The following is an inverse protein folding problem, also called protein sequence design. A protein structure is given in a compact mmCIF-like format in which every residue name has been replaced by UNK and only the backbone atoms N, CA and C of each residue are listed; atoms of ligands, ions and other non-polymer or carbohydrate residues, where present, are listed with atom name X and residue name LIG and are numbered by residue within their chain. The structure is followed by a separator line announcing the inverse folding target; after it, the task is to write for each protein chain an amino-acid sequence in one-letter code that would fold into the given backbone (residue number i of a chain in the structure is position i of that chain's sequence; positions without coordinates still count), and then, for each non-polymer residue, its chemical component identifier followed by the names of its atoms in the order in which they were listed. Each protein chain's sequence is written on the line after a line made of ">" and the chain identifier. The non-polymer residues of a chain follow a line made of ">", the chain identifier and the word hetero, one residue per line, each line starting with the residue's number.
data_IF_839143173960
#
_entry.id   IF_839143173960
#
_cell.length_a   1.000
_cell.length_b   1.000
_cell.length_c   1.000
_cell.angle_alpha   90.00
_cell.angle_beta   90.00
_cell.angle_gamma   90.00
#
_symmetry.space_group_name_H-M   'P 1'
#
loop_
_entity.id
_entity.type
_entity.pdbx_description
1 polymer ?
#
# COMPACT_ATOMS: atom_id res chain seq x y z
N UNK A 1 -86.50 -23.33 -21.44
CA UNK A 1 -85.28 -24.04 -20.94
C UNK A 1 -84.34 -23.04 -19.92
N UNK A 2 -85.07 -22.94 -18.59
CA UNK A 2 -84.34 -22.05 -18.16
C UNK A 2 -83.25 -22.53 -16.92
N UNK A 3 -82.42 -21.85 -16.66
CA UNK A 3 -81.37 -22.14 -15.52
C UNK A 3 -81.29 -20.77 -14.44
N UNK A 4 -81.86 -21.43 -13.63
CA UNK A 4 -81.82 -20.30 -12.85
C UNK A 4 -80.80 -20.06 -11.88
N UNK A 5 -80.42 -18.88 -11.75
CA UNK A 5 -78.89 -18.27 -11.19
C UNK A 5 -79.84 -18.20 -9.20
N UNK A 6 -79.10 -18.93 -8.14
CA UNK A 6 -78.99 -19.33 -6.54
C UNK A 6 -77.98 -18.22 -6.32
N UNK A 7 -78.81 -16.81 -6.34
CA UNK A 7 -78.02 -16.08 -5.32
C UNK A 7 -79.13 -16.11 -3.87
N UNK A 8 -78.90 -16.75 -3.42
CA UNK A 8 -79.56 -16.44 -1.95
C UNK A 8 -79.31 -15.49 -0.98
N UNK A 9 -79.69 -13.92 -1.21
CA UNK A 9 -79.61 -13.26 -0.28
C UNK A 9 -80.21 -13.67 1.15
N UNK A 10 -79.84 -13.44 2.15
CA UNK A 10 -80.31 -14.01 3.31
C UNK A 10 -81.09 -12.60 4.14
N UNK A 11 -81.82 -11.91 3.84
CA UNK A 11 -82.10 -10.32 4.57
C UNK A 11 -83.28 -11.14 6.15
N UNK A 12 -82.71 -10.36 6.78
CA UNK A 12 -82.79 -10.67 8.13
C UNK A 12 -84.16 -9.53 8.20
N UNK A 13 -85.47 -10.01 8.56
CA UNK A 13 -86.11 -9.62 8.82
C UNK A 13 -86.21 -7.98 9.92
N UNK A 14 -85.89 -7.27 8.65
CA UNK A 14 -86.35 -5.67 9.40
C UNK A 14 -85.38 -4.76 8.59
N UNK A 15 -85.83 -4.40 7.22
CA UNK A 15 -85.88 -3.89 6.87
C UNK A 15 -85.23 -2.24 6.50
N UNK A 16 -83.64 -3.12 6.87
CA UNK A 16 -82.45 -1.82 6.33
C UNK A 16 -81.20 -2.48 5.83
N UNK A 17 -81.15 -2.55 4.44
CA UNK A 17 -80.10 -2.64 3.75
C UNK A 17 -79.19 -1.63 3.78
N UNK A 18 -78.49 -2.15 5.16
CA UNK A 18 -76.87 -1.33 5.37
C UNK A 18 -75.85 -1.57 4.03
N UNK A 19 -75.23 -0.31 3.81
CA UNK A 19 -74.14 -0.83 2.70
C UNK A 19 -73.53 -1.67 2.94
N UNK A 20 -72.92 -2.87 2.37
CA UNK A 20 -72.03 -3.91 2.55
C UNK A 20 -70.73 -3.90 3.24
N UNK A 21 -70.66 -3.90 4.64
CA UNK A 21 -69.47 -3.79 5.18
C UNK A 21 -68.27 -4.81 5.20
N UNK A 22 -68.76 -6.00 4.49
CA UNK A 22 -68.07 -6.89 4.01
C UNK A 22 -67.25 -5.84 2.76
N UNK A 23 -67.89 -5.31 1.84
CA UNK A 23 -66.85 -5.18 0.61
C UNK A 23 -66.44 -3.64 1.03
N UNK A 24 -66.43 -2.51 2.00
CA UNK A 24 -65.92 -1.85 2.75
C UNK A 24 -64.60 -2.05 3.27
N UNK A 25 -64.83 -3.51 4.13
CA UNK A 25 -63.46 -4.35 4.30
C UNK A 25 -62.50 -5.05 3.71
N UNK A 26 -63.34 -5.76 2.65
CA UNK A 26 -62.52 -6.07 1.84
C UNK A 26 -61.01 -4.87 0.74
N UNK A 27 -61.93 -3.63 0.70
CA UNK A 27 -61.42 -2.80 0.27
C UNK A 27 -60.13 -2.21 1.74
N UNK A 28 -60.70 -2.25 2.61
CA UNK A 28 -59.82 -1.62 3.71
C UNK A 28 -58.06 -2.37 3.68
N UNK A 29 -58.58 -3.85 3.58
CA UNK A 29 -57.76 -4.83 3.53
C UNK A 29 -56.52 -5.03 2.27
N UNK A 30 -57.36 -4.34 1.10
CA UNK A 30 -56.39 -3.95 -0.28
C UNK A 30 -55.49 -3.05 0.11
N UNK A 31 -55.99 -1.52 0.26
CA UNK A 31 -55.21 -0.50 0.53
C UNK A 31 -54.07 -1.02 2.04
N UNK A 32 -54.46 -1.34 2.82
CA UNK A 32 -53.24 -1.78 3.99
C UNK A 32 -52.04 -2.27 3.43
N UNK A 33 -52.33 -3.54 2.70
CA UNK A 33 -51.58 -4.28 1.35
C UNK A 33 -50.70 -3.48 0.88
N UNK A 34 -51.72 -2.31 -0.05
CA UNK A 34 -50.51 -1.38 -0.61
C UNK A 34 -49.26 -0.71 0.41
N UNK A 35 -50.20 -0.65 1.22
CA UNK A 35 -49.03 0.56 2.17
C UNK A 35 -48.36 -0.28 2.80
N UNK A 36 -48.14 -1.15 3.75
CA UNK A 36 -46.98 -2.35 3.73
C UNK A 36 -46.19 -2.59 2.74
N UNK A 37 -46.55 -3.09 1.73
CA UNK A 37 -45.48 -2.98 0.39
C UNK A 37 -45.05 -1.80 -0.01
N UNK A 38 -45.31 -0.88 0.43
CA UNK A 38 -44.38 0.73 -0.29
C UNK A 38 -43.70 1.13 1.37
N UNK A 39 -44.00 0.77 2.21
CA UNK A 39 -43.44 1.19 3.47
C UNK A 39 -41.79 0.30 3.23
N UNK A 40 -41.93 -1.05 3.35
CA UNK A 40 -41.06 -2.05 2.66
C UNK A 40 -40.24 -2.00 1.90
N UNK A 41 -40.98 -1.33 0.43
CA UNK A 41 -39.80 -0.91 -0.29
C UNK A 41 -39.24 0.81 -0.42
N UNK A 42 -39.61 1.68 0.63
CA UNK A 42 -38.86 2.49 0.96
C UNK A 42 -37.59 2.05 2.33
N UNK A 43 -38.23 1.36 3.37
CA UNK A 43 -37.11 0.52 3.82
C UNK A 43 -35.81 0.06 3.21
N UNK A 44 -36.50 -0.64 1.84
CA UNK A 44 -35.36 -1.41 1.58
C UNK A 44 -33.93 -0.32 0.65
N UNK A 45 -34.95 1.01 -0.20
CA UNK A 45 -34.20 1.64 -0.90
C UNK A 45 -33.74 2.18 0.11
N UNK A 46 -33.85 3.20 1.47
CA UNK A 46 -33.34 3.57 2.59
C UNK A 46 -32.21 2.47 2.78
N UNK A 47 -32.23 1.63 3.05
CA UNK A 47 -31.74 0.52 3.45
C UNK A 47 -30.06 0.54 2.20
N UNK A 48 -30.28 0.33 1.39
CA UNK A 48 -29.57 0.10 0.33
C UNK A 48 -28.29 1.56 -0.34
N UNK A 49 -29.31 2.75 0.29
CA UNK A 49 -27.94 3.52 0.06
C UNK A 49 -27.71 3.86 1.10
N UNK A 50 -27.70 3.51 2.66
CA UNK A 50 -27.12 3.52 3.89
C UNK A 50 -25.81 2.45 3.36
N UNK A 51 -26.14 1.13 2.85
CA UNK A 51 -24.98 0.30 2.62
C UNK A 51 -23.91 0.52 1.66
N UNK A 52 -24.95 1.18 0.58
CA UNK A 52 -23.85 2.01 -0.65
C UNK A 52 -22.99 3.00 -0.26
N UNK A 53 -23.36 3.84 0.97
CA UNK A 53 -22.61 4.88 1.69
C UNK A 53 -21.73 4.22 2.24
N UNK A 54 -21.87 3.37 3.31
CA UNK A 54 -21.23 2.40 3.76
C UNK A 54 -20.09 2.19 3.35
N UNK A 55 -20.26 1.19 2.29
CA UNK A 55 -19.05 1.04 0.89
C UNK A 55 -18.46 1.78 0.37
N UNK A 56 -19.25 3.11 0.11
CA UNK A 56 -17.89 4.46 -0.04
C UNK A 56 -16.98 5.22 0.86
N UNK A 57 -17.54 5.09 2.18
CA UNK A 57 -16.55 5.91 3.08
C UNK A 57 -15.69 4.45 3.11
N UNK A 58 -15.91 3.35 3.25
CA UNK A 58 -14.69 2.06 3.52
C UNK A 58 -14.02 2.46 2.11
N UNK A 59 -14.16 2.45 1.05
CA UNK A 59 -13.34 2.44 0.03
C UNK A 59 -12.61 4.13 -0.11
N UNK A 60 -12.92 4.98 0.50
CA UNK A 60 -12.59 6.35 0.64
C UNK A 60 -11.50 5.92 1.63
N UNK A 61 -11.78 5.46 2.65
CA UNK A 61 -10.95 5.50 4.05
C UNK A 61 -10.04 4.24 3.54
N UNK A 62 -10.44 3.46 2.79
CA UNK A 62 -8.88 2.32 2.60
C UNK A 62 -8.02 3.19 1.09
N UNK A 63 -8.69 3.83 0.49
CA UNK A 63 -7.67 4.40 -0.80
C UNK A 63 -6.40 5.62 0.18
N UNK A 64 -7.45 6.35 1.19
CA UNK A 64 -6.37 6.99 2.01
C UNK A 64 -5.42 6.18 3.01
N UNK A 65 -5.56 5.17 3.79
CA UNK A 65 -4.31 4.53 4.10
C UNK A 65 -3.53 4.18 2.87
N UNK A 66 -4.16 3.53 2.18
CA UNK A 66 -3.05 3.46 0.81
C UNK A 66 -1.95 4.85 0.40
N UNK A 67 -2.77 5.37 0.09
CA UNK A 67 -1.82 7.01 -0.55
C UNK A 67 -0.87 6.87 1.24
N UNK A 68 -1.36 7.03 2.28
CA UNK A 68 -0.38 7.04 3.02
C UNK A 68 0.70 6.03 3.41
N UNK A 69 0.14 4.78 2.94
CA UNK A 69 1.35 3.49 3.09
C UNK A 69 2.10 3.81 1.62
N UNK A 70 1.97 3.85 1.03
CA UNK A 70 2.67 4.66 -0.70
C UNK A 70 3.51 5.39 -0.09
N UNK A 71 2.83 6.56 0.43
CA UNK A 71 3.83 8.13 0.87
C UNK A 71 4.85 7.52 1.76
N UNK A 72 4.68 6.69 2.53
CA UNK A 72 5.76 6.25 3.58
C UNK A 72 6.50 5.44 2.73
N UNK A 73 6.20 4.81 2.19
CA UNK A 73 6.95 3.19 1.26
C UNK A 73 8.00 4.28 0.31
N UNK A 74 7.67 5.88 -0.14
CA UNK A 74 8.27 6.43 -0.71
C UNK A 74 9.57 6.84 -0.01
N UNK A 75 8.98 7.68 1.31
CA UNK A 75 10.19 8.26 2.05
C UNK A 75 11.16 7.50 2.09
N UNK A 76 10.53 6.14 2.42
CA UNK A 76 11.63 4.59 3.22
C UNK A 76 12.66 4.55 1.83
N UNK A 77 11.96 4.25 0.57
CA UNK A 77 12.82 4.25 -0.65
C UNK A 77 14.11 5.12 -0.56
N UNK A 78 13.40 6.34 -0.31
CA UNK A 78 14.51 7.22 -0.93
C UNK A 78 15.43 7.63 0.22
N UNK A 79 15.39 7.03 1.63
CA UNK A 79 16.17 6.67 2.85
C UNK A 79 16.94 5.72 2.72
N UNK A 80 16.38 4.67 2.44
CA UNK A 80 17.15 3.19 2.07
C UNK A 80 18.19 3.71 1.14
N UNK A 81 17.79 4.47 -0.22
CA UNK A 81 18.96 4.30 -1.18
C UNK A 81 20.03 5.33 -1.09
N UNK A 82 19.88 6.45 0.34
CA UNK A 82 21.07 7.21 0.82
C UNK A 82 21.71 6.38 1.65
N UNK A 83 21.34 5.36 2.69
CA UNK A 83 21.99 4.49 3.32
C UNK A 83 22.56 3.67 2.08
N UNK A 84 22.35 2.56 1.65
CA UNK A 84 22.78 2.05 0.42
C UNK A 84 24.31 2.85 0.04
N UNK A 85 23.82 3.97 -0.62
CA UNK A 85 25.22 4.89 -1.29
C UNK A 85 26.23 4.91 -0.48
N UNK A 86 25.69 5.27 1.04
CA UNK A 86 26.87 5.73 1.88
C UNK A 86 27.37 4.26 2.64
N UNK A 87 26.95 3.06 2.32
CA UNK A 87 27.58 1.98 2.64
C UNK A 87 28.37 1.48 1.26
N UNK A 88 28.18 1.57 -0.01
CA UNK A 88 28.91 1.52 -1.08
C UNK A 88 29.94 2.32 -1.06
N UNK A 89 30.24 3.34 -0.93
CA UNK A 89 31.75 3.91 -0.69
C UNK A 89 32.69 3.35 -0.09
N UNK A 90 32.52 2.87 1.27
CA UNK A 90 33.79 2.23 2.14
C UNK A 90 34.32 1.13 1.49
N UNK A 91 33.01 0.62 0.98
CA UNK A 91 33.28 -0.70 0.58
C UNK A 91 33.62 -1.15 -0.98
N UNK A 92 33.36 0.23 -1.87
CA UNK A 92 34.35 0.47 -2.83
C UNK A 92 35.96 0.41 -2.63
N UNK A 93 35.92 1.71 -1.88
CA UNK A 93 37.51 2.02 -1.45
C UNK A 93 38.16 0.74 -0.76
N UNK A 94 37.39 -0.06 0.14
CA UNK A 94 38.65 -1.52 1.02
C UNK A 94 38.18 -2.41 -0.73
N UNK A 95 37.67 -2.45 -1.85
CA UNK A 95 37.99 -3.27 -2.68
C UNK A 95 39.02 -3.02 -3.31
N UNK A 96 39.08 -1.37 -3.80
CA UNK A 96 40.23 -1.15 -4.42
C UNK A 96 41.43 -1.00 -3.65
N UNK A 97 41.62 -1.05 -2.65
CA UNK A 97 42.65 -1.17 -1.46
C UNK A 97 43.37 -2.37 -1.73
N UNK A 98 42.49 -3.50 -1.39
CA UNK A 98 42.89 -4.82 -1.40
C UNK A 98 43.29 -5.32 -2.41
N UNK A 99 42.24 -4.71 -4.07
CA UNK A 99 43.07 -5.08 -5.18
C UNK A 99 44.38 -4.73 -5.58
N UNK A 100 44.77 -3.85 -5.34
CA UNK A 100 46.11 -2.92 -5.05
C UNK A 100 46.65 -3.53 -4.53
N UNK A 101 46.93 -3.94 -3.06
CA UNK A 101 47.81 -4.82 -2.48
C UNK A 101 47.73 -6.26 -2.65
N UNK A 102 46.69 -6.64 -3.21
CA UNK A 102 46.88 -8.21 -3.93
C UNK A 102 47.56 -8.07 -5.40
N UNK A 103 47.91 -6.88 -6.58
CA UNK A 103 48.38 -7.10 -7.45
C UNK A 103 49.78 -6.44 -7.32
N UNK A 104 50.00 -6.14 -6.22
CA UNK A 104 51.46 -5.58 -5.50
C UNK A 104 52.36 -6.97 -4.76
N UNK A 105 51.62 -8.22 -4.68
CA UNK A 105 51.93 -8.80 -3.90
C UNK A 105 52.30 -8.72 -2.41
N UNK A 106 51.69 -7.41 -1.76
CA UNK A 106 51.72 -7.47 -0.53
C UNK A 106 50.81 -7.82 0.55
N UNK A 107 50.42 -9.85 0.28
CA UNK A 107 49.21 -10.29 0.74
C UNK A 107 49.60 -10.25 2.46
N UNK A 108 50.48 -10.07 3.20
CA UNK A 108 50.53 -9.66 4.63
C UNK A 108 49.41 -8.74 4.77
N UNK A 109 50.11 -7.65 4.11
CA UNK A 109 48.76 -6.23 4.52
C UNK A 109 47.81 -6.15 4.24
N UNK A 110 47.13 -6.88 2.63
CA UNK A 110 46.23 -7.23 2.73
C UNK A 110 45.09 -8.04 3.77
N UNK A 111 45.75 -8.92 4.25
CA UNK A 111 44.86 -9.81 5.40
C UNK A 111 44.96 -8.80 6.44
N UNK A 112 46.05 -8.03 7.40
CA UNK A 112 45.33 -7.01 8.15
C UNK A 112 44.65 -6.02 7.76
N UNK A 113 44.93 -5.08 6.09
CA UNK A 113 43.63 -4.79 6.12
C UNK A 113 42.17 -5.43 5.77
N UNK A 114 41.89 -6.30 5.61
CA UNK A 114 40.56 -7.33 5.70
C UNK A 114 40.32 -7.82 7.45
N UNK A 115 41.23 -7.92 7.91
CA UNK A 115 41.04 -7.97 9.70
C UNK A 115 40.70 -6.98 10.35
N UNK A 116 41.05 -5.79 9.87
CA UNK A 116 41.03 -4.36 10.56
C UNK A 116 39.76 -4.03 10.15
N UNK A 117 39.06 -4.17 8.68
CA UNK A 117 37.12 -3.55 8.44
C UNK A 117 36.67 -4.47 8.97
N UNK A 118 36.60 -4.87 10.40
CA UNK A 118 35.37 -5.27 11.58
C UNK A 118 34.70 -4.03 11.67
N UNK A 119 33.54 -3.89 11.56
CA UNK A 119 32.53 -3.05 11.73
C UNK A 119 32.58 -1.63 10.88
N UNK A 120 31.99 -1.50 9.43
CA UNK A 120 30.95 -1.02 8.84
C UNK A 120 29.82 -0.66 10.40
N UNK A 121 29.85 -0.22 11.20
CA UNK A 121 28.60 -0.29 12.21
C UNK A 121 27.60 0.74 11.79
N UNK A 122 26.93 0.85 11.51
CA UNK A 122 25.38 2.06 11.44
C UNK A 122 25.49 2.23 9.98
N UNK A 123 26.11 1.51 9.38
CA UNK A 123 26.05 2.67 8.04
C UNK A 123 24.02 2.42 7.13
N UNK A 124 24.12 1.10 7.25
CA UNK A 124 22.30 0.43 7.07
C UNK A 124 21.45 0.42 8.26
N UNK A 125 21.51 1.48 9.32
CA UNK A 125 20.63 1.85 10.56
C UNK A 125 19.15 1.45 10.28
N UNK A 126 18.52 2.61 9.53
CA UNK A 126 17.32 2.75 9.16
C UNK A 126 16.67 1.36 8.47
N UNK A 127 17.58 0.66 7.54
CA UNK A 127 17.12 -0.42 6.54
C UNK A 127 17.05 -1.67 7.97
N UNK A 128 17.80 -1.20 9.08
CA UNK A 128 17.79 -3.12 9.90
C UNK A 128 16.75 -2.40 11.14
N UNK A 129 16.33 -1.35 11.74
CA UNK A 129 15.14 -0.61 12.03
C UNK A 129 13.71 -0.81 11.51
N UNK A 130 13.78 -0.98 10.11
CA UNK A 130 12.47 -0.95 8.98
C UNK A 130 12.23 -2.27 8.75
N UNK A 131 13.49 -2.92 8.69
CA UNK A 131 12.90 -4.68 8.35
C UNK A 131 11.61 -4.87 8.37
N UNK A 132 11.06 -4.89 9.74
CA UNK A 132 9.88 -5.75 10.33
C UNK A 132 8.50 -4.69 9.66
N UNK A 133 9.34 -3.79 9.04
CA UNK A 133 7.78 -2.71 8.96
C UNK A 133 8.26 -1.97 6.98
N UNK A 134 8.15 -3.30 6.36
CA UNK A 134 8.16 -3.03 4.83
C UNK A 134 7.23 -2.90 4.30
N UNK A 135 6.04 -2.29 4.90
CA UNK A 135 4.40 -2.02 4.52
C UNK A 135 4.55 -0.88 2.76
N UNK A 136 3.94 -1.34 1.84
CA UNK A 136 4.10 -0.73 0.80
C UNK A 136 4.89 -0.96 -0.08
N UNK A 137 6.36 -1.65 0.20
CA UNK A 137 7.16 -1.96 -1.00
C UNK A 137 6.70 -3.70 -1.56
N UNK A 138 6.96 -3.70 -2.97
CA UNK A 138 6.49 -4.99 -3.33
C UNK A 138 7.32 -6.35 -3.02
N UNK A 139 6.82 -7.33 -2.98
CA UNK A 139 7.46 -8.87 -2.07
C UNK A 139 8.89 -8.60 -2.83
N UNK A 140 9.14 -8.39 -3.75
CA UNK A 140 10.40 -8.47 -4.92
C UNK A 140 11.29 -7.03 -4.07
N UNK A 141 10.74 -6.47 -3.85
CA UNK A 141 11.34 -4.93 -2.62
C UNK A 141 11.91 -5.59 -1.41
N UNK A 142 11.26 -6.30 -1.03
CA UNK A 142 10.97 -6.39 0.55
C UNK A 142 12.66 -7.57 0.85
N UNK A 143 12.18 -8.41 0.23
CA UNK A 143 13.17 -9.63 -0.27
C UNK A 143 14.43 -8.97 -0.60
N UNK A 144 14.90 -8.25 -1.53
CA UNK A 144 15.95 -6.96 -2.05
C UNK A 144 16.41 -6.70 -0.62
N UNK A 145 15.78 -6.07 0.23
CA UNK A 145 15.84 -5.14 1.63
C UNK A 145 16.56 -6.52 2.18
N UNK A 146 16.05 -7.05 2.50
CA UNK A 146 16.23 -8.21 3.79
C UNK A 146 17.48 -8.57 3.06
N UNK A 147 18.05 -9.28 1.95
CA UNK A 147 19.12 -9.77 1.54
C UNK A 147 20.31 -8.50 1.33
N UNK A 148 19.94 -7.42 1.19
CA UNK A 148 20.85 -6.19 1.69
C UNK A 148 21.65 -6.40 2.90
N UNK A 149 20.66 -5.99 3.59
CA UNK A 149 20.94 -6.25 5.14
C UNK A 149 21.57 -7.46 5.69
N UNK A 150 21.00 -8.40 4.96
CA UNK A 150 22.12 -10.18 5.57
C UNK A 150 23.33 -10.04 5.01
N UNK A 151 22.97 -9.49 3.93
CA UNK A 151 24.88 -9.27 3.44
C UNK A 151 25.71 -8.47 4.04
N UNK A 152 25.28 -7.27 4.20
CA UNK A 152 25.93 -6.23 5.04
C UNK A 152 26.39 -6.78 6.51
N UNK A 153 25.05 -7.36 6.88
CA UNK A 153 25.37 -8.00 8.62
C UNK A 153 26.75 -9.12 8.58
N UNK A 154 26.76 -10.19 6.96
CA UNK A 154 27.78 -10.77 7.29
C UNK A 154 29.46 -10.08 6.82
N UNK A 155 29.56 -9.09 5.90
CA UNK A 155 30.21 -8.08 5.95
C UNK A 155 30.92 -7.41 7.16
N UNK A 156 29.84 -7.10 7.85
CA UNK A 156 30.24 -6.48 9.25
C UNK A 156 30.68 -6.88 9.69
N UNK A 157 31.12 -8.17 10.13
CA UNK A 157 31.12 -9.29 10.75
C UNK A 157 32.95 -9.32 10.41
N UNK A 158 33.68 -9.51 11.63
CA UNK A 158 34.91 -9.19 11.29
C UNK A 158 35.62 -10.85 10.75
N UNK A 159 36.44 -10.84 9.97
CA UNK A 159 37.08 -11.87 9.45
C UNK A 159 37.52 -12.05 11.14
N UNK A 160 37.93 -13.53 11.46
CA UNK A 160 38.99 -14.04 12.80
C UNK A 160 40.65 -13.35 12.22
N UNK A 161 41.09 -13.27 12.96
CA UNK A 161 42.61 -12.16 12.64
C UNK A 161 43.09 -13.48 11.87
N UNK A 162 43.16 -13.43 10.66
CA UNK A 162 43.92 -14.11 10.19
C UNK A 162 45.29 -14.47 10.42
N UNK A 163 45.76 -15.55 11.19
CA UNK A 163 46.72 -15.56 12.06
C UNK A 163 48.01 -15.41 11.18
N UNK A 164 48.90 -14.70 11.80
CA UNK A 164 50.49 -15.08 11.47
C UNK A 164 50.72 -16.67 10.95
N UNK A 165 50.19 -17.37 11.76
CA UNK A 165 50.29 -18.69 11.42
C UNK A 165 49.61 -19.60 10.37
N UNK A 166 48.52 -19.05 9.50
CA UNK A 166 47.90 -18.98 8.92
C UNK A 166 48.93 -19.44 7.48
N UNK A 167 48.43 -20.13 6.39
CA UNK A 167 48.88 -20.76 5.75
C UNK A 167 48.68 -19.84 4.29
N UNK A 168 50.43 -19.33 3.43
CA UNK A 168 49.98 -18.04 2.67
C UNK A 168 48.74 -18.34 1.37
N UNK A 169 48.99 -19.86 1.03
CA UNK A 169 47.55 -19.90 -0.09
C UNK A 169 46.18 -19.90 0.49
N UNK A 170 46.34 -20.04 2.03
CA UNK A 170 45.25 -20.11 2.56
C UNK A 170 44.14 -18.52 3.02
N UNK A 171 45.28 -17.83 3.04
CA UNK A 171 45.44 -16.14 3.31
C UNK A 171 44.75 -15.52 1.84
N UNK A 172 45.34 -15.91 0.74
CA UNK A 172 45.26 -15.65 -0.69
C UNK A 172 43.85 -15.95 -1.14
N UNK A 173 43.13 -17.32 -0.61
CA UNK A 173 41.68 -17.66 -0.53
C UNK A 173 41.02 -16.63 0.33
N UNK A 174 41.41 -16.53 1.55
CA UNK A 174 40.26 -15.58 2.52
C UNK A 174 39.93 -14.32 2.02
N UNK A 175 41.62 -13.52 1.22
CA UNK A 175 41.09 -12.37 0.81
C UNK A 175 40.43 -12.17 -0.76
N UNK A 176 40.69 -13.11 -1.35
CA UNK A 176 40.05 -13.58 -2.69
C UNK A 176 38.47 -13.61 -2.47
N UNK A 177 37.80 -14.69 -1.56
CA UNK A 177 36.67 -14.37 -1.36
C UNK A 177 36.10 -13.29 -0.71
N UNK A 178 36.72 -12.64 0.09
CA UNK A 178 36.25 -11.50 1.28
C UNK A 178 36.06 -10.73 -0.18
N UNK A 179 36.88 -10.34 -1.45
CA UNK A 179 36.42 -9.80 -2.49
C UNK A 179 35.43 -9.52 -3.09
N UNK A 180 35.34 -11.00 -3.37
CA UNK A 180 33.66 -11.62 -4.08
C UNK A 180 33.04 -11.31 -3.10
N UNK A 181 32.88 -11.62 -1.87
CA UNK A 181 31.42 -10.81 -1.02
C UNK A 181 31.49 -9.61 -1.27
N UNK A 182 32.46 -8.64 -1.40
CA UNK A 182 32.20 -7.05 -1.36
C UNK A 182 31.96 -7.01 -2.56
N UNK A 183 32.17 -7.56 -3.71
CA UNK A 183 31.65 -7.61 -5.59
C UNK A 183 30.12 -7.62 -5.51
N UNK A 184 29.50 -8.57 -4.68
CA UNK A 184 28.54 -9.16 -4.89
C UNK A 184 27.49 -8.24 -4.04
N UNK A 185 27.76 -7.97 -2.61
CA UNK A 185 27.30 -6.71 -2.02
C UNK A 185 27.06 -5.10 -3.10
N UNK A 186 28.29 -5.04 -3.88
CA UNK A 186 27.79 -3.52 -4.17
C UNK A 186 26.89 -3.86 -5.46
N UNK A 187 27.05 -4.92 -6.09
CA UNK A 187 26.36 -5.44 -7.27
C UNK A 187 24.45 -5.06 -6.23
N UNK A 188 24.86 -6.02 -5.33
CA UNK A 188 22.96 -6.01 -4.71
C UNK A 188 22.82 -4.72 -4.10
N UNK A 189 23.67 -3.91 -4.35
CA UNK A 189 23.28 -2.73 -3.25
C UNK A 189 23.25 -1.83 -4.80
N UNK A 190 23.68 -1.87 -5.68
CA UNK A 190 23.59 -0.89 -6.78
C UNK A 190 22.13 -1.37 -7.14
N UNK A 191 21.62 -3.00 -7.92
CA UNK A 191 20.34 -3.35 -7.96
C UNK A 191 19.07 -3.15 -7.38
N UNK A 192 19.23 -2.99 -5.69
CA UNK A 192 18.18 -2.49 -4.79
C UNK A 192 18.21 -1.09 -5.12
N UNK A 193 19.24 -0.28 -5.29
CA UNK A 193 19.46 1.34 -5.91
C UNK A 193 18.28 1.59 -6.67
N UNK A 194 18.31 0.90 -7.91
CA UNK A 194 17.74 1.08 -9.27
C UNK A 194 16.37 0.81 -9.15
N UNK A 195 15.85 -0.21 -8.24
CA UNK A 195 14.01 -0.79 -7.89
C UNK A 195 13.62 0.36 -6.54
N UNK A 196 14.72 1.42 -5.65
CA UNK A 196 14.12 2.36 -4.62
C UNK A 196 13.98 3.07 -5.72
N UNK A 197 14.80 3.97 -6.75
CA UNK A 197 14.87 4.77 -7.22
C UNK A 197 13.35 4.78 -8.21
N UNK A 198 12.88 3.48 -9.24
CA UNK A 198 12.08 3.26 -10.25
C UNK A 198 10.72 3.36 -8.79
N UNK A 199 10.41 2.93 -8.32
CA UNK A 199 9.20 3.11 -6.89
C UNK A 199 9.35 4.57 -6.14
N UNK A 200 10.29 5.25 -5.82
CA UNK A 200 10.27 6.59 -5.67
C UNK A 200 9.80 7.32 -6.56
N UNK A 201 9.91 7.32 -7.79
CA UNK A 201 9.99 7.92 -8.69
C UNK A 201 8.19 7.08 -9.07
N UNK A 202 7.47 6.38 -9.40
CA UNK A 202 6.44 5.35 -9.45
C UNK A 202 5.31 6.70 -8.31
N UNK A 203 6.36 6.87 -7.32
CA UNK A 203 5.35 7.52 -6.37
C UNK A 203 5.24 8.69 -6.31
N UNK A 204 6.37 9.31 -6.45
CA UNK A 204 6.61 10.43 -6.73
C UNK A 204 5.77 11.20 -8.27
N UNK A 205 5.54 10.31 -9.48
CA UNK A 205 4.26 10.81 -10.33
C UNK A 205 2.91 10.20 -9.69
N UNK A 206 2.89 9.05 -8.72
CA UNK A 206 1.53 9.57 -8.19
C UNK A 206 0.63 10.42 -7.28
N UNK A 207 1.68 11.53 -6.74
CA UNK A 207 1.50 12.41 -6.30
C UNK A 207 1.32 13.57 -7.12
N UNK A 208 2.04 13.64 -8.19
CA UNK A 208 1.75 14.28 -8.99
C UNK A 208 -0.17 14.62 -9.91
N UNK A 209 -0.31 13.11 -9.91
CA UNK A 209 -1.69 13.29 -10.69
C UNK A 209 -2.64 13.03 -9.52
N UNK A 210 -2.42 13.40 -8.04
CA UNK A 210 -3.79 13.32 -7.19
C UNK A 210 -3.43 14.88 -7.01
N UNK A 211 -2.43 15.51 -7.28
CA UNK A 211 -2.66 16.77 -7.04
C UNK A 211 -3.52 17.73 -7.93
N UNK A 212 -3.12 17.25 -9.23
CA UNK A 212 -4.15 17.85 -10.26
C UNK A 212 -5.65 17.27 -10.01
N UNK A 213 -6.02 15.87 -9.52
CA UNK A 213 -6.88 15.61 -9.43
C UNK A 213 -7.45 16.64 -8.55
N UNK A 214 -7.37 16.47 -7.21
CA UNK A 214 -7.55 17.48 -6.18
C UNK A 214 -7.66 19.06 -6.53
N UNK A 215 -6.93 19.33 -7.23
CA UNK A 215 -7.15 20.65 -7.21
C UNK A 215 -8.01 20.71 -8.34
N UNK A 216 -8.40 19.89 -9.25
CA UNK A 216 -9.76 20.12 -10.61
C UNK A 216 -10.65 20.02 -9.24
N UNK A 217 -11.11 19.04 -8.45
CA UNK A 217 -12.22 18.66 -7.50
C UNK A 217 -12.39 20.05 -6.72
N UNK A 218 -11.60 20.56 -6.07
CA UNK A 218 -11.45 21.87 -5.91
C UNK A 218 -12.29 22.93 -6.24
N UNK A 219 -11.59 22.91 -7.43
CA UNK A 219 -12.13 24.19 -8.41
C UNK A 219 -13.64 24.07 -8.67
N UNK A 220 -13.62 22.38 -8.74
CA UNK A 220 -15.53 22.02 -9.23
C UNK A 220 -16.33 22.53 -8.11
N UNK A 221 -15.83 21.68 -7.05
CA UNK A 221 -16.83 22.21 -5.54
C UNK A 221 -16.78 23.98 -5.63
N UNK A 222 -15.28 24.80 -5.93
CA UNK A 222 -15.84 26.11 -6.06
C UNK A 222 -16.57 26.72 -6.54
N UNK A 223 -16.62 26.01 -8.13
CA UNK A 223 -17.67 26.77 -9.07
C UNK A 223 -19.12 26.38 -8.64
N UNK A 224 -19.14 25.40 -8.11
CA UNK A 224 -20.54 24.54 -7.66
C UNK A 224 -21.05 25.71 -6.55
N UNK A 225 -19.84 26.15 -5.66
CA UNK A 225 -20.70 26.96 -4.15
C UNK A 225 -20.74 28.35 -4.94
N UNK A 226 -19.52 28.81 -6.04
CA UNK A 226 -20.11 30.43 -6.41
C UNK A 226 -21.55 30.22 -7.08
N UNK A 227 -21.89 29.33 -7.94
CA UNK A 227 -22.95 29.09 -8.56
C UNK A 227 -24.24 28.77 -7.93
N UNK A 228 -23.95 28.69 -6.72
CA UNK A 228 -25.46 28.25 -5.27
C UNK A 228 -25.13 29.69 -4.45
N UNK A 229 -24.00 30.41 -4.33
CA UNK A 229 -24.05 31.74 -3.98
C UNK A 229 -24.40 32.52 -4.62
N UNK A 230 -25.12 32.11 -6.39
CA UNK A 230 -25.75 33.39 -7.52
C UNK A 230 -24.96 34.71 -7.80
N UNK A 231 -23.51 33.95 -7.83
CA UNK A 231 -22.61 34.56 -8.39
C UNK A 231 -22.88 33.96 -9.78
N UNK A 232 -24.07 34.60 -10.47
CA UNK A 232 -24.73 34.49 -12.23
C UNK A 232 -23.43 35.53 -12.69
N UNK A 233 -22.52 35.37 -13.50
CA UNK A 233 -21.85 36.20 -14.03
C UNK A 233 -22.93 37.05 -14.81
N UNK A 234 -23.31 38.49 -14.74
CA UNK A 234 -24.11 38.93 -15.28
C UNK A 234 -22.82 39.48 -16.14
N UNK A 235 -22.81 39.24 -17.51
CA UNK A 235 -22.06 39.97 -18.58
C UNK A 235 -23.15 39.93 -19.76
N UNK A 236 -24.18 41.06 -19.33
CA UNK A 236 -24.42 41.70 -20.29
C UNK A 236 -25.10 43.45 -19.71
#
# INVERSE_FOLDING_TARGET
>A
MDVPSKLSAWCWIDGSCGPDWEAWSAIGTGLAAIATVFAVLIALTSAKREHDRTIQIRDDEWSREDARRQSRAAIYAHTFGRELLQAAVPLMRLYNDLNTLMRAGRVAEAARLVSSVGGGQGQLTMMERMADRLDGFTDRQAVAILNAIGIWNQLAKPLSPIAADVDQNLRVQLIAQRMVDIDQALLIFRELQELLAEQAKALGFARERKVEDIARENTERRDELLAAMGFVREGE
#
